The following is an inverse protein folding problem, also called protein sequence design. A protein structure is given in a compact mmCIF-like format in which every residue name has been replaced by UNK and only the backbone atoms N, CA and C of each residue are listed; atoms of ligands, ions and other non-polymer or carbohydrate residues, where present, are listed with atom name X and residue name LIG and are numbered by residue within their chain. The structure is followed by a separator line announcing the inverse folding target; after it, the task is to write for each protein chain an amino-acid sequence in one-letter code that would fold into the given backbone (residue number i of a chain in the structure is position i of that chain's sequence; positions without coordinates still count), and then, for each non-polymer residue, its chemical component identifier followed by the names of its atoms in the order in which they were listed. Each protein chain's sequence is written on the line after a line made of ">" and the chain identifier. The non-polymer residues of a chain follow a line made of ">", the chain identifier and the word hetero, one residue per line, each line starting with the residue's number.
data_IF_708349602276
#
_entry.id   IF_708349602276
#
_cell.length_a   1.000
_cell.length_b   1.000
_cell.length_c   1.000
_cell.angle_alpha   90.00
_cell.angle_beta   90.00
_cell.angle_gamma   90.00
#
_symmetry.space_group_name_H-M   'P 1'
#
loop_
_entity.id
_entity.type
_entity.pdbx_description
1 polymer ?
#
# COMPACT_ATOMS: atom_id res chain seq x y z
N UNK A 1 -40.89 38.30 -51.42
CA UNK A 1 -40.65 38.20 -49.50
C UNK A 1 -39.61 36.37 -50.24
N UNK A 2 -38.66 37.01 -49.46
CA UNK A 2 -37.31 36.34 -49.90
C UNK A 2 -37.08 35.02 -48.57
N UNK A 3 -37.37 33.98 -48.48
CA UNK A 3 -36.66 32.75 -47.63
C UNK A 3 -35.21 32.69 -47.98
N UNK A 4 -34.62 32.95 -46.60
CA UNK A 4 -33.33 32.70 -46.87
C UNK A 4 -32.82 31.14 -45.97
N UNK A 5 -33.04 30.20 -46.72
CA UNK A 5 -33.15 27.96 -46.29
C UNK A 5 -31.16 28.87 -46.17
N UNK A 6 -31.41 28.48 -44.85
CA UNK A 6 -29.84 28.06 -44.29
C UNK A 6 -29.36 26.60 -44.67
N UNK A 7 -28.32 26.35 -45.03
CA UNK A 7 -27.72 25.12 -45.59
C UNK A 7 -27.79 24.34 -44.13
N UNK A 8 -28.67 23.50 -44.13
CA UNK A 8 -28.09 22.32 -42.82
C UNK A 8 -26.87 21.93 -43.21
N UNK A 9 -25.80 21.59 -43.07
CA UNK A 9 -24.45 21.14 -42.67
C UNK A 9 -24.99 19.16 -42.70
N UNK A 10 -25.16 18.51 -43.76
CA UNK A 10 -25.21 17.53 -43.74
C UNK A 10 -24.07 16.59 -42.70
N UNK A 11 -24.40 16.09 -41.64
CA UNK A 11 -23.22 15.20 -41.46
C UNK A 11 -22.96 14.12 -42.08
N UNK A 12 -21.55 14.03 -42.23
CA UNK A 12 -20.82 12.77 -42.91
C UNK A 12 -21.26 11.73 -42.20
N UNK A 13 -21.62 10.59 -43.55
CA UNK A 13 -22.13 9.31 -43.68
C UNK A 13 -20.96 8.37 -42.03
N UNK A 14 -19.81 8.94 -42.22
CA UNK A 14 -18.05 8.18 -41.14
C UNK A 14 -18.86 8.63 -39.35
N UNK A 15 -19.15 9.85 -39.56
CA UNK A 15 -20.30 10.44 -38.29
C UNK A 15 -21.19 9.39 -37.55
N UNK A 16 -21.87 9.37 -38.54
CA UNK A 16 -22.97 9.11 -37.93
C UNK A 16 -22.72 7.02 -37.64
N UNK A 17 -21.81 6.23 -38.65
CA UNK A 17 -21.16 5.39 -38.41
C UNK A 17 -20.56 5.23 -37.01
N UNK A 18 -20.09 6.07 -36.35
CA UNK A 18 -19.31 6.34 -35.20
C UNK A 18 -19.90 6.58 -34.34
N UNK A 19 -21.35 7.29 -34.16
CA UNK A 19 -22.12 7.86 -32.87
C UNK A 19 -22.92 5.81 -33.19
N UNK A 20 -23.30 5.45 -34.16
CA UNK A 20 -24.05 4.25 -34.10
C UNK A 20 -23.11 2.96 -33.63
N UNK A 21 -21.75 3.24 -33.70
CA UNK A 21 -21.17 1.95 -32.94
C UNK A 21 -20.99 2.40 -31.53
N UNK A 22 -20.86 3.49 -30.98
CA UNK A 22 -20.82 3.82 -29.44
C UNK A 22 -22.30 3.56 -28.77
N UNK A 23 -23.17 3.93 -29.76
CA UNK A 23 -24.59 3.69 -28.61
C UNK A 23 -25.39 2.60 -29.26
N UNK A 24 -24.48 1.41 -30.04
CA UNK A 24 -24.60 -0.11 -29.97
C UNK A 24 -24.25 -0.72 -28.51
N UNK A 25 -22.49 0.22 -28.48
CA UNK A 25 -21.68 -0.46 -27.44
C UNK A 25 -22.38 -0.21 -26.21
N UNK A 26 -22.91 1.26 -25.85
CA UNK A 26 -23.35 1.29 -24.65
C UNK A 26 -24.67 0.39 -24.18
N UNK A 27 -25.18 0.06 -24.99
CA UNK A 27 -26.93 -0.63 -25.19
C UNK A 27 -26.17 -2.25 -25.00
N UNK A 28 -25.19 -2.62 -25.20
CA UNK A 28 -24.98 -3.98 -25.44
C UNK A 28 -24.28 -4.01 -23.46
N UNK A 29 -23.28 -3.39 -23.65
CA UNK A 29 -22.92 -2.85 -22.09
C UNK A 29 -23.68 -2.79 -21.00
N UNK A 30 -24.87 -1.90 -20.85
CA UNK A 30 -26.00 -2.32 -20.10
C UNK A 30 -26.89 -3.16 -20.17
N UNK A 31 -27.53 -4.08 -21.75
CA UNK A 31 -27.68 -5.32 -21.69
C UNK A 31 -27.32 -6.10 -20.64
N UNK A 32 -26.07 -6.31 -21.12
CA UNK A 32 -24.85 -7.46 -20.39
C UNK A 32 -25.17 -7.32 -18.72
N UNK A 33 -25.29 -5.95 -18.30
CA UNK A 33 -25.33 -5.44 -16.54
C UNK A 33 -26.83 -5.58 -16.35
N UNK A 34 -27.66 -5.67 -17.11
CA UNK A 34 -29.18 -5.84 -16.42
C UNK A 34 -28.83 -7.35 -16.55
N UNK A 35 -28.75 -8.38 -17.47
CA UNK A 35 -28.66 -9.70 -17.60
C UNK A 35 -28.11 -10.94 -16.48
N UNK A 36 -26.82 -9.69 -15.86
CA UNK A 36 -26.05 -10.48 -14.98
C UNK A 36 -26.71 -10.41 -13.90
N UNK A 37 -27.50 -9.16 -13.54
CA UNK A 37 -28.62 -9.02 -12.03
C UNK A 37 -29.83 -10.07 -12.09
N UNK A 38 -30.43 -10.84 -13.06
CA UNK A 38 -31.31 -11.70 -13.08
C UNK A 38 -31.07 -13.00 -12.73
N UNK A 39 -29.46 -13.34 -12.39
CA UNK A 39 -28.87 -14.58 -12.40
C UNK A 39 -28.36 -14.40 -10.81
N UNK A 40 -28.68 -13.54 -9.89
CA UNK A 40 -28.12 -13.98 -8.24
C UNK A 40 -29.05 -15.02 -7.98
N UNK A 41 -27.95 -16.40 -8.17
CA UNK A 41 -28.43 -17.58 -8.04
C UNK A 41 -28.28 -17.61 -6.30
N UNK A 42 -28.88 -17.97 -5.59
CA UNK A 42 -29.02 -18.28 -4.19
C UNK A 42 -27.95 -18.38 -3.30
N UNK A 43 -27.23 -17.60 -2.82
CA UNK A 43 -26.04 -17.95 -2.01
C UNK A 43 -26.00 -16.95 -0.53
N UNK A 44 -27.05 -18.01 -0.21
CA UNK A 44 -27.70 -18.27 1.45
C UNK A 44 -26.48 -19.02 2.24
N UNK A 45 -25.45 -20.02 1.53
CA UNK A 45 -24.83 -20.98 1.99
C UNK A 45 -23.68 -20.84 2.49
N UNK A 46 -22.96 -19.59 2.70
CA UNK A 46 -21.51 -19.67 2.58
C UNK A 46 -20.90 -17.66 3.69
N UNK A 47 -22.06 -17.50 3.81
CA UNK A 47 -22.21 -16.40 4.46
C UNK A 47 -21.72 -16.25 6.68
N UNK A 48 -20.97 -17.41 6.73
CA UNK A 48 -20.95 -17.82 8.74
C UNK A 48 -19.67 -17.73 8.95
N UNK A 49 -19.36 -16.67 8.71
CA UNK A 49 -18.20 -15.90 10.07
C UNK A 49 -17.71 -14.22 9.26
N UNK A 50 -17.82 -13.54 10.86
CA UNK A 50 -17.41 -11.84 10.22
C UNK A 50 -19.00 -11.53 10.21
N UNK A 51 -19.84 -10.82 11.80
CA UNK A 51 -21.50 -10.79 11.82
C UNK A 51 -21.35 -9.57 10.73
N UNK A 52 -22.51 -9.18 10.23
CA UNK A 52 -23.34 -8.60 9.69
C UNK A 52 -23.88 -7.50 10.75
N UNK A 53 -23.15 -6.59 11.39
CA UNK A 53 -24.36 -5.72 12.06
C UNK A 53 -23.81 -4.44 11.03
N UNK A 54 -24.87 -3.81 10.67
CA UNK A 54 -24.70 -2.42 9.78
C UNK A 54 -23.21 -1.41 10.60
N UNK A 55 -22.33 -1.80 9.48
CA UNK A 55 -21.35 -1.34 9.69
C UNK A 55 -21.17 0.51 10.00
N UNK A 56 -21.12 0.98 11.01
CA UNK A 56 -21.07 2.51 11.20
C UNK A 56 -19.57 2.93 11.17
N UNK A 57 -19.17 3.32 9.64
CA UNK A 57 -18.38 4.45 9.81
C UNK A 57 -17.81 5.28 10.79
N UNK A 58 -16.41 5.42 11.09
CA UNK A 58 -15.78 6.25 12.34
C UNK A 58 -16.47 7.60 11.85
N UNK A 59 -16.40 8.25 13.35
CA UNK A 59 -16.97 9.71 13.18
C UNK A 59 -15.67 10.62 13.61
N UNK A 60 -14.36 10.01 14.27
CA UNK A 60 -13.63 11.03 14.64
C UNK A 60 -12.07 10.25 14.31
N UNK A 61 -10.88 11.01 14.05
CA UNK A 61 -9.41 10.91 13.94
C UNK A 61 -9.69 9.85 15.13
N UNK A 62 -9.28 10.06 16.03
CA UNK A 62 -9.18 8.99 17.17
C UNK A 62 -9.71 7.14 17.20
N UNK A 63 -10.90 7.81 16.78
CA UNK A 63 -11.87 6.38 15.87
C UNK A 63 -10.94 5.28 14.77
N UNK A 64 -10.74 5.97 14.22
CA UNK A 64 -9.85 5.58 12.82
C UNK A 64 -8.49 5.24 12.76
N UNK A 65 -7.69 6.19 14.37
CA UNK A 65 -6.27 5.59 14.43
C UNK A 65 -6.30 4.42 15.51
N UNK A 66 -7.58 4.33 15.86
CA UNK A 66 -7.76 3.00 17.03
C UNK A 66 -7.89 2.21 16.42
N UNK A 67 -8.97 2.30 15.47
CA UNK A 67 -9.13 1.25 13.66
C UNK A 67 -7.65 0.43 13.20
N UNK A 68 -6.90 1.51 13.12
CA UNK A 68 -5.78 1.24 12.19
C UNK A 68 -4.68 0.53 13.24
N UNK A 69 -4.40 1.26 14.23
CA UNK A 69 -3.73 0.58 15.30
C UNK A 69 -3.67 -0.91 15.94
N UNK A 70 -5.17 -1.33 15.72
CA UNK A 70 -5.55 -2.79 16.50
C UNK A 70 -5.36 -3.78 15.15
N UNK A 71 -5.87 -3.39 13.74
CA UNK A 71 -6.63 -4.34 12.87
C UNK A 71 -4.32 -4.30 12.17
N UNK A 72 -3.90 -3.21 12.03
CA UNK A 72 -2.25 -3.26 11.68
C UNK A 72 -1.71 -4.91 13.31
N UNK A 73 -1.97 -4.41 14.27
CA UNK A 73 -1.46 -5.48 14.82
C UNK A 73 -2.04 -7.13 14.59
N UNK A 74 -3.33 -7.03 14.80
CA UNK A 74 -3.63 -8.63 14.08
C UNK A 74 -2.96 -9.04 12.77
N UNK A 75 -2.96 -7.95 11.54
CA UNK A 75 -2.70 -8.53 10.24
C UNK A 75 -0.99 -8.67 10.51
N UNK A 76 -0.14 -7.77 11.50
CA UNK A 76 1.20 -8.07 11.12
C UNK A 76 1.36 -8.89 11.90
N UNK A 77 0.59 -9.62 12.92
CA UNK A 77 0.82 -11.06 13.67
C UNK A 77 0.56 -12.14 12.74
N UNK A 78 -0.62 -12.21 11.98
CA UNK A 78 -0.86 -12.65 10.63
C UNK A 78 0.31 -12.96 9.78
N UNK A 79 1.10 -11.41 9.02
CA UNK A 79 2.06 -11.74 7.98
C UNK A 79 3.93 -12.37 8.52
N UNK A 80 3.69 -12.15 10.22
CA UNK A 80 4.59 -12.87 10.96
C UNK A 80 4.46 -14.45 10.62
N UNK A 81 3.39 -15.08 10.75
CA UNK A 81 2.65 -15.99 11.24
C UNK A 81 3.21 -17.41 9.61
N UNK A 82 2.94 -16.63 8.88
CA UNK A 82 2.98 -16.81 7.58
C UNK A 82 3.74 -16.76 6.42
N UNK A 83 4.29 -15.38 6.53
CA UNK A 83 5.25 -15.00 5.99
C UNK A 83 6.96 -15.58 6.47
N UNK A 84 7.88 -15.57 5.47
CA UNK A 84 9.49 -15.53 5.71
C UNK A 84 9.91 -14.05 4.96
N UNK A 85 10.97 -13.30 5.27
CA UNK A 85 11.29 -12.32 4.77
C UNK A 85 12.68 -12.80 3.99
N UNK A 86 12.90 -13.17 2.76
CA UNK A 86 13.51 -13.52 1.98
C UNK A 86 15.55 -12.87 2.19
N UNK A 87 16.27 -13.10 2.11
CA UNK A 87 17.42 -12.41 1.75
C UNK A 87 17.52 -11.45 0.35
N UNK A 88 18.32 -10.57 0.10
CA UNK A 88 18.06 -9.94 -0.50
C UNK A 88 18.24 -10.52 -1.77
N UNK A 89 18.87 -11.61 -2.14
CA UNK A 89 19.03 -12.30 -3.80
C UNK A 89 18.18 -13.63 -3.76
N UNK A 90 17.27 -13.67 -2.55
CA UNK A 90 16.24 -15.06 -2.66
C UNK A 90 15.18 -14.70 -3.28
N UNK A 91 14.36 -15.24 -4.05
CA UNK A 91 13.27 -14.96 -4.89
C UNK A 91 11.98 -14.86 -4.04
N UNK A 92 11.44 -13.92 -4.36
CA UNK A 92 10.14 -13.75 -3.76
C UNK A 92 8.82 -14.50 -4.07
N UNK A 93 8.28 -15.28 -3.88
CA UNK A 93 7.09 -16.07 -3.96
C UNK A 93 5.59 -15.50 -3.07
N UNK A 94 4.47 -16.19 -3.70
CA UNK A 94 3.61 -17.02 -2.56
C UNK A 94 2.97 -18.56 -3.24
N UNK A 95 2.04 -18.88 -1.81
CA UNK A 95 1.33 -20.04 -2.21
C UNK A 95 0.19 -19.72 -2.38
N UNK A 96 -0.13 -18.23 -2.65
CA UNK A 96 -1.69 -17.62 -3.31
C UNK A 96 -2.29 -18.33 -4.53
N UNK A 97 -3.39 -18.35 -4.49
CA UNK A 97 -4.23 -18.53 -5.50
C UNK A 97 -4.61 -17.90 -6.55
N UNK A 98 -4.63 -16.02 -5.79
CA UNK A 98 -5.35 -14.99 -6.18
C UNK A 98 -3.98 -13.96 -6.29
N UNK A 99 -3.24 -14.44 -5.79
CA UNK A 99 -2.07 -13.39 -5.92
C UNK A 99 -0.64 -13.90 -6.88
N UNK A 100 -0.21 -13.73 -7.36
CA UNK A 100 1.40 -13.61 -7.64
C UNK A 100 2.43 -12.90 -7.25
N UNK A 101 3.47 -12.53 -6.83
CA UNK A 101 4.55 -11.79 -6.77
C UNK A 101 5.63 -11.44 -8.17
N UNK A 102 5.61 -10.01 -8.18
CA UNK A 102 5.99 -9.63 -9.35
C UNK A 102 6.96 -8.44 -9.35
N UNK A 103 8.27 -8.85 -10.29
CA UNK A 103 9.27 -7.18 -10.00
C UNK A 103 8.76 -6.65 -11.24
N UNK A 104 8.82 -5.60 -10.71
CA UNK A 104 8.60 -4.08 -11.40
C UNK A 104 9.72 -3.23 -11.75
N UNK A 105 9.75 -3.12 -12.69
CA UNK A 105 10.96 -1.32 -13.10
C UNK A 105 10.16 -0.30 -12.74
N UNK A 106 10.64 -0.01 -11.71
CA UNK A 106 10.38 1.53 -11.28
C UNK A 106 11.32 2.58 -11.13
N UNK A 107 11.19 3.90 -11.80
CA UNK A 107 12.36 4.66 -11.63
C UNK A 107 11.98 5.19 -10.18
N UNK A 108 13.72 4.89 -9.18
CA UNK A 108 13.95 4.99 -7.74
C UNK A 108 14.33 6.12 -7.91
N UNK A 109 13.91 7.34 -7.52
CA UNK A 109 15.16 8.45 -7.07
C UNK A 109 16.12 8.59 -6.14
N UNK A 110 17.16 8.28 -7.22
CA UNK A 110 18.70 8.29 -6.02
C UNK A 110 19.23 9.30 -5.58
N UNK A 111 18.75 9.95 -4.76
CA UNK A 111 19.12 11.62 -4.16
C UNK A 111 19.56 12.67 -5.47
N UNK A 112 20.84 12.99 -4.95
CA UNK A 112 21.10 14.46 -6.24
C UNK A 112 21.46 13.42 -7.47
N UNK A 113 21.64 12.08 -7.96
CA UNK A 113 22.30 12.03 -9.02
C UNK A 113 21.36 11.29 -9.99
N UNK A 114 19.91 11.71 -9.74
CA UNK A 114 19.03 11.50 -11.04
C UNK A 114 18.23 10.11 -11.02
N UNK A 115 17.33 9.90 -11.74
CA UNK A 115 16.68 8.32 -11.69
C UNK A 115 17.41 7.70 -11.97
N UNK A 116 17.30 6.04 -11.46
CA UNK A 116 17.92 4.82 -11.93
C UNK A 116 16.52 4.16 -11.62
N UNK A 117 16.36 3.39 -12.85
CA UNK A 117 15.67 2.07 -12.68
C UNK A 117 15.94 0.80 -11.71
N UNK A 118 14.98 0.88 -10.33
CA UNK A 118 14.66 -0.16 -9.71
C UNK A 118 13.96 -1.11 -9.33
N UNK A 119 14.42 -2.40 -9.52
CA UNK A 119 13.77 -3.43 -8.95
C UNK A 119 12.92 -2.97 -7.99
N UNK A 120 11.27 -3.07 -7.95
CA UNK A 120 10.51 -3.40 -7.01
C UNK A 120 9.59 -4.24 -7.14
N UNK A 121 9.17 -5.02 -5.97
CA UNK A 121 8.42 -6.25 -5.73
C UNK A 121 6.62 -5.95 -5.40
N UNK A 122 5.86 -6.37 -5.90
CA UNK A 122 4.24 -5.94 -5.87
C UNK A 122 3.71 -7.17 -6.13
N UNK A 123 2.30 -7.59 -5.55
CA UNK A 123 1.28 -7.95 -5.58
C UNK A 123 0.64 -7.85 -6.61
N UNK A 124 0.47 -9.14 -7.71
CA UNK A 124 -0.86 -8.79 -8.61
C UNK A 124 -1.79 -9.81 -8.88
N UNK A 125 -3.22 -9.42 -8.88
CA UNK A 125 -3.87 -10.32 -9.16
C UNK A 125 -4.10 -11.06 -9.76
N UNK A 126 -4.66 -12.78 -10.11
CA UNK A 126 -4.05 -13.49 -11.00
C UNK A 126 -5.38 -13.33 -11.76
N UNK A 127 -5.29 -13.65 -12.77
CA UNK A 127 -6.63 -13.51 -13.53
C UNK A 127 -7.82 -12.54 -13.51
N UNK A 128 -7.62 -11.16 -12.74
CA UNK A 128 -8.78 -10.42 -12.76
C UNK A 128 -10.22 -10.48 -12.96
N UNK A 129 -10.46 -10.92 -14.19
CA UNK A 129 -11.64 -10.93 -14.61
C UNK A 129 -12.35 -12.17 -14.09
N UNK A 130 -12.06 -13.30 -13.71
CA UNK A 130 -12.38 -14.09 -12.65
C UNK A 130 -12.43 -13.98 -11.35
N UNK A 131 -11.31 -13.15 -10.29
CA UNK A 131 -10.67 -12.83 -9.35
C UNK A 131 -11.90 -11.76 -8.42
N UNK A 132 -11.67 -11.07 -9.25
CA UNK A 132 -12.65 -9.63 -8.86
C UNK A 132 -14.10 -9.44 -8.21
N UNK A 133 -14.36 -10.94 -8.66
CA UNK A 133 -15.77 -10.97 -7.78
C UNK A 133 -15.64 -12.06 -6.32
N UNK A 134 -14.29 -12.17 -6.32
CA UNK A 134 -13.65 -12.93 -5.14
C UNK A 134 -12.73 -12.12 -4.55
N UNK A 135 -12.61 -10.76 -4.59
CA UNK A 135 -12.17 -9.51 -4.07
C UNK A 135 -11.63 -10.20 -2.26
N UNK A 136 -12.76 -10.13 -1.33
CA UNK A 136 -12.67 -10.55 0.09
C UNK A 136 -11.75 -12.32 0.08
N UNK A 137 -12.19 -12.61 -0.79
CA UNK A 137 -12.00 -14.43 -0.31
C UNK A 137 -9.92 -13.78 -0.50
N UNK A 138 -9.87 -12.86 -1.74
CA UNK A 138 -8.44 -12.96 -2.10
C UNK A 138 -7.40 -12.03 -1.33
N UNK A 139 -8.09 -11.06 -0.51
CA UNK A 139 -7.53 -9.78 0.46
C UNK A 139 -7.22 -11.18 1.67
N UNK A 140 -8.03 -11.52 1.78
CA UNK A 140 -8.06 -12.98 3.23
C UNK A 140 -6.83 -13.65 3.37
N UNK A 141 -6.86 -14.49 1.25
CA UNK A 141 -5.88 -15.17 1.37
C UNK A 141 -4.39 -14.28 1.46
N UNK A 142 -4.34 -13.02 0.99
CA UNK A 142 -2.84 -12.48 1.30
C UNK A 142 -2.07 -12.76 2.43
N UNK A 143 -2.94 -12.94 3.97
CA UNK A 143 -2.40 -12.94 5.16
C UNK A 143 -2.32 -14.39 6.00
N UNK A 144 -3.23 -15.32 5.53
CA UNK A 144 -3.47 -16.53 5.85
C UNK A 144 -2.52 -17.80 4.30
N UNK A 145 -1.88 -17.31 3.53
CA UNK A 145 -1.11 -18.06 2.93
C UNK A 145 0.71 -18.05 2.81
N UNK A 146 1.47 -19.40 3.04
CA UNK A 146 2.57 -19.08 2.82
C UNK A 146 2.95 -18.04 1.64
N UNK A 147 4.09 -17.11 1.87
CA UNK A 147 4.75 -16.14 1.53
C UNK A 147 6.46 -15.84 1.43
N UNK A 148 6.68 -15.16 0.50
CA UNK A 148 8.34 -14.64 0.58
C UNK A 148 8.56 -13.60 0.09
N UNK A 149 8.28 -12.19 0.62
CA UNK A 149 8.05 -11.04 0.23
C UNK A 149 8.76 -9.81 1.42
N UNK A 150 8.45 -8.78 0.54
CA UNK A 150 9.07 -7.62 1.08
C UNK A 150 8.35 -6.96 2.22
N UNK A 151 9.01 -5.86 2.87
CA UNK A 151 8.69 -4.68 4.27
C UNK A 151 7.64 -4.33 3.11
N UNK A 152 7.62 -3.72 1.97
CA UNK A 152 6.55 -2.58 1.41
C UNK A 152 5.42 -3.37 0.57
N UNK A 153 5.28 -4.76 0.17
CA UNK A 153 4.25 -5.45 -0.06
C UNK A 153 3.27 -5.69 1.15
N UNK A 154 4.12 -5.87 2.54
CA UNK A 154 3.29 -6.21 3.69
C UNK A 154 2.91 -4.82 4.31
N UNK A 155 3.75 -3.80 4.48
CA UNK A 155 3.04 -2.69 4.79
C UNK A 155 1.44 -2.26 3.86
N UNK A 156 1.61 -2.80 2.41
CA UNK A 156 0.56 -2.60 1.90
C UNK A 156 -0.83 -3.06 1.71
N UNK A 157 -0.81 -4.69 2.27
CA UNK A 157 -1.38 -5.11 2.56
C UNK A 157 -1.95 -4.94 3.88
N UNK A 158 -1.19 -4.65 5.20
CA UNK A 158 -1.73 -4.20 5.95
C UNK A 158 -2.53 -2.46 5.99
N UNK A 159 -2.28 -1.68 5.02
CA UNK A 159 -3.33 -0.37 4.67
C UNK A 159 -4.57 -1.00 4.24
N UNK A 160 -4.47 -1.96 2.89
CA UNK A 160 -5.40 -2.62 2.70
C UNK A 160 -6.84 -2.96 3.38
N UNK A 161 -6.05 -4.01 4.80
CA UNK A 161 -7.05 -4.46 5.86
C UNK A 161 -7.48 -3.00 6.65
N UNK A 162 -6.34 -2.67 7.00
CA UNK A 162 -7.08 -0.89 7.92
C UNK A 162 -8.42 0.02 7.24
N UNK A 163 -8.18 0.36 5.56
CA UNK A 163 -8.87 0.55 4.99
C UNK A 163 -10.19 -0.24 5.02
N UNK A 164 -9.99 -1.83 4.96
CA UNK A 164 -11.62 -2.52 4.83
C UNK A 164 -12.02 -2.20 6.41
N UNK A 165 -11.09 -2.43 7.87
CA UNK A 165 -12.10 -2.38 8.69
C UNK A 165 -12.70 -0.67 8.62
N UNK A 166 -11.72 0.37 8.65
CA UNK A 166 -12.70 1.29 8.45
C UNK A 166 -14.17 1.76 7.64
N UNK A 167 -14.17 0.92 6.58
CA UNK A 167 -15.42 1.38 5.33
C UNK A 167 -16.39 -0.03 5.59
N UNK A 168 -15.72 -0.99 5.91
CA UNK A 168 -16.33 -2.39 6.45
C UNK A 168 -16.69 -2.87 4.97
N UNK A 169 -17.13 -4.35 5.32
CA UNK A 169 -16.21 -5.24 3.84
C UNK A 169 -16.88 -4.98 2.70
N UNK A 170 -18.52 -4.60 2.77
CA UNK A 170 -18.93 -4.63 1.65
C UNK A 170 -18.59 -2.97 0.86
N UNK A 171 -18.52 -2.11 1.61
CA UNK A 171 -18.21 -0.85 0.77
C UNK A 171 -16.26 -1.12 0.29
N UNK A 172 -16.03 -1.77 1.18
CA UNK A 172 -14.62 -1.75 0.66
C UNK A 172 -14.52 -2.46 -0.76
N UNK A 173 -15.11 -3.64 -0.69
CA UNK A 173 -15.06 -4.57 -2.15
C UNK A 173 -15.75 -3.59 -3.12
N UNK A 174 -16.62 -2.83 -2.69
CA UNK A 174 -17.24 -2.04 -3.49
C UNK A 174 -16.13 -0.97 -4.59
N UNK A 175 -15.29 -0.63 -3.38
CA UNK A 175 -14.09 0.46 -3.79
C UNK A 175 -13.25 -0.09 -4.54
N UNK A 176 -12.96 -1.15 -4.06
CA UNK A 176 -11.40 -2.09 -4.63
C UNK A 176 -11.97 -2.28 -6.19
N UNK A 177 -13.21 -2.33 -6.66
CA UNK A 177 -14.09 -2.94 -7.71
C UNK A 177 -13.62 -1.82 -8.36
N UNK A 178 -14.64 -0.40 -8.19
CA UNK A 178 -15.00 0.35 -8.81
C UNK A 178 -13.12 0.90 -8.93
N UNK A 179 -12.24 1.23 -7.93
CA UNK A 179 -10.77 2.23 -8.19
C UNK A 179 -10.30 0.99 -9.28
N UNK A 180 -10.18 -0.42 -9.26
CA UNK A 180 -9.73 -1.26 -10.21
C UNK A 180 -10.69 -0.58 -11.95
N UNK A 181 -11.57 -0.23 -11.97
CA UNK A 181 -12.29 -0.09 -13.04
C UNK A 181 -11.81 0.97 -13.51
N UNK A 182 -11.85 2.28 -12.90
CA UNK A 182 -10.90 3.79 -13.08
C UNK A 182 -9.34 3.15 -13.53
N UNK A 183 -9.02 2.61 -12.98
CA UNK A 183 -7.49 2.47 -13.40
C UNK A 183 -7.19 1.45 -14.58
N UNK A 184 -7.80 0.49 -14.94
CA UNK A 184 -8.16 0.09 -16.14
C UNK A 184 -8.19 1.32 -17.55
N UNK A 185 -9.21 2.09 -17.04
CA UNK A 185 -9.95 3.23 -17.99
C UNK A 185 -9.02 4.02 -18.11
N UNK A 186 -8.09 4.79 -17.31
CA UNK A 186 -6.92 5.45 -17.04
C UNK A 186 -5.59 4.38 -17.81
N UNK A 187 -5.59 3.38 -18.05
CA UNK A 187 -4.61 2.26 -18.38
C UNK A 187 -2.95 2.74 -17.78
N UNK A 188 -3.41 2.65 -16.22
CA UNK A 188 -3.04 2.01 -15.41
C UNK A 188 -2.33 0.98 -14.98
N UNK A 189 -0.75 0.48 -14.92
CA UNK A 189 -0.37 -0.69 -14.54
C UNK A 189 -1.43 -1.90 -13.68
N UNK A 190 -1.19 -2.68 -14.11
CA UNK A 190 -1.71 -3.96 -13.21
C UNK A 190 -1.06 -4.18 -11.86
N UNK A 191 -0.15 -3.64 -11.97
CA UNK A 191 1.03 -3.78 -10.76
C UNK A 191 0.88 -2.99 -9.44
N UNK A 192 -0.02 -1.46 -9.68
CA UNK A 192 -0.04 -0.61 -9.45
C UNK A 192 -0.98 -0.80 -8.56
N UNK A 193 -2.14 -1.72 -8.81
CA UNK A 193 -3.20 -1.88 -7.85
C UNK A 193 -3.34 -1.84 -6.72
N UNK A 194 -2.79 -2.89 -6.47
CA UNK A 194 -1.92 -3.01 -4.68
C UNK A 194 -1.65 -2.50 -3.92
N UNK A 195 -0.47 -1.58 -4.76
CA UNK A 195 0.26 -0.24 -3.76
C UNK A 195 -0.74 1.22 -3.71
N UNK A 196 -1.49 1.10 -4.95
CA UNK A 196 -2.42 2.72 -4.74
C UNK A 196 -3.93 2.61 -4.24
N UNK A 197 -4.62 0.93 -4.25
CA UNK A 197 -5.88 0.63 -3.49
C UNK A 197 -5.72 1.39 -2.12
N UNK A 198 -4.78 1.76 -1.08
CA UNK A 198 -5.08 2.29 -0.15
C UNK A 198 -5.19 3.94 -0.12
N UNK A 199 -6.25 4.43 0.13
CA UNK A 199 -6.79 5.81 -0.29
C UNK A 199 -5.77 6.66 0.12
N UNK A 200 -5.71 7.99 -0.28
CA UNK A 200 -4.70 8.85 -0.43
C UNK A 200 -4.57 9.17 1.47
N UNK A 201 -3.25 8.94 1.76
CA UNK A 201 -2.97 8.94 2.53
C UNK A 201 -2.52 10.90 3.03
N UNK A 202 -2.85 11.36 4.36
CA UNK A 202 -2.29 12.71 4.52
C UNK A 202 -0.69 12.69 5.39
N UNK A 203 0.33 13.47 4.56
CA UNK A 203 1.09 13.54 5.32
C UNK A 203 1.10 14.81 6.17
N UNK A 204 1.12 14.25 7.24
CA UNK A 204 0.79 15.37 8.22
C UNK A 204 2.27 16.32 8.71
N UNK A 205 1.93 17.51 8.59
CA UNK A 205 3.05 18.31 8.93
C UNK A 205 3.67 17.90 10.20
N UNK A 206 5.77 18.23 10.31
CA UNK A 206 6.81 17.63 11.09
C UNK A 206 5.83 17.54 12.68
N UNK A 207 6.06 16.20 13.44
CA UNK A 207 5.05 16.31 14.52
C UNK A 207 5.13 14.63 15.06
N UNK A 208 5.36 13.96 16.19
CA UNK A 208 5.93 13.17 17.01
C UNK A 208 4.41 11.62 16.15
N UNK A 209 4.91 10.85 15.80
CA UNK A 209 3.76 9.85 15.68
C UNK A 209 3.02 9.90 16.59
N UNK A 210 1.82 9.54 15.84
CA UNK A 210 0.51 9.32 16.86
C UNK A 210 0.17 7.76 16.18
N UNK A 211 -0.72 7.40 17.36
CA UNK A 211 -1.49 5.62 17.23
C UNK A 211 -2.22 5.66 16.12
N UNK A 212 -1.68 4.72 14.99
CA UNK A 212 -2.57 4.79 13.77
C UNK A 212 -1.52 5.12 12.68
N UNK A 213 -0.58 5.86 12.85
CA UNK A 213 0.58 6.34 12.19
C UNK A 213 1.26 5.65 11.54
N UNK A 214 1.30 5.67 9.86
CA UNK A 214 1.93 4.81 9.20
C UNK A 214 3.29 5.93 9.30
N UNK A 215 4.76 5.30 9.45
CA UNK A 215 5.94 5.95 9.56
C UNK A 215 6.95 4.93 8.81
N UNK A 216 8.16 5.83 7.78
CA UNK A 216 9.09 5.35 7.94
C UNK A 216 10.33 5.57 8.60
N UNK A 217 10.97 5.18 9.48
CA UNK A 217 12.18 5.11 10.45
C UNK A 217 13.20 5.05 10.38
N UNK A 218 14.26 5.57 9.92
CA UNK A 218 15.65 5.18 9.58
C UNK A 218 16.65 5.96 10.72
N UNK A 219 17.08 5.40 11.07
CA UNK A 219 18.19 5.55 12.20
C UNK A 219 19.51 5.48 11.70
N UNK A 220 19.93 5.49 10.39
CA UNK A 220 21.32 5.69 9.00
C UNK A 220 20.96 6.73 8.34
N UNK A 221 21.11 8.09 8.66
CA UNK A 221 20.91 9.04 7.35
C UNK A 221 22.16 8.39 6.28
N UNK A 222 21.89 8.43 5.46
CA UNK A 222 21.87 7.86 3.67
C UNK A 222 22.99 6.23 3.42
N UNK A 223 22.56 5.76 4.26
CA UNK A 223 22.44 4.27 3.92
C UNK A 223 22.30 3.68 2.86
N UNK A 224 22.12 4.22 1.77
CA UNK A 224 22.07 4.31 -0.04
C UNK A 224 23.52 4.33 0.27
N UNK A 225 24.53 5.36 0.07
CA UNK A 225 25.97 5.22 0.45
C UNK A 225 26.93 4.48 0.55
N UNK A 226 26.14 3.89 1.53
CA UNK A 226 26.94 2.91 2.10
C UNK A 226 26.37 1.28 1.99
N UNK A 227 25.66 0.99 1.51
CA UNK A 227 24.75 -0.79 1.18
C UNK A 227 24.09 -0.13 0.15
N UNK A 228 24.18 -0.09 -0.91
CA UNK A 228 23.50 0.38 -2.15
C UNK A 228 22.69 -0.38 -2.62
N UNK A 229 22.65 -1.72 -1.75
CA UNK A 229 21.83 -2.80 -2.09
C UNK A 229 21.78 -3.52 -0.43
N UNK A 230 21.69 -3.13 0.61
CA UNK A 230 21.35 -3.17 1.86
C UNK A 230 20.10 -3.47 2.28
N UNK A 231 19.40 -3.99 3.24
CA UNK A 231 17.98 -3.95 3.66
C UNK A 231 17.84 -3.19 4.89
N UNK A 232 18.62 -2.75 5.50
CA UNK A 232 18.72 -1.55 6.26
C UNK A 232 18.45 -0.01 6.44
N UNK A 233 18.36 0.27 5.03
CA UNK A 233 17.72 1.75 4.75
C UNK A 233 16.90 2.35 5.86
N UNK A 234 16.29 1.49 6.41
CA UNK A 234 15.08 1.89 7.62
C UNK A 234 13.66 1.18 7.32
N UNK A 235 13.50 1.41 8.31
CA UNK A 235 11.86 0.33 8.53
C UNK A 235 10.24 1.04 8.24
N UNK A 236 9.64 0.13 7.66
CA UNK A 236 8.12 0.66 7.41
C UNK A 236 7.43 0.14 8.87
N UNK A 237 6.78 1.14 9.38
CA UNK A 237 6.32 0.85 10.52
C UNK A 237 4.66 1.45 10.87
N UNK A 238 4.16 1.04 11.66
CA UNK A 238 2.71 1.72 12.03
C UNK A 238 3.00 2.01 13.71
N UNK A 239 2.82 3.27 13.78
CA UNK A 239 2.81 3.48 15.01
C UNK A 239 1.26 2.84 15.80
N UNK A 240 1.19 1.97 17.26
CA UNK A 240 0.22 1.44 17.74
C UNK A 240 0.28 1.76 19.18
N UNK A 241 1.29 2.65 19.61
CA UNK A 241 1.00 3.39 20.80
C UNK A 241 2.21 4.34 20.50
N UNK A 242 1.64 5.51 21.98
CA UNK A 242 3.08 6.96 21.72
C UNK A 242 4.20 5.87 21.91
N UNK A 243 5.46 6.03 20.80
CA UNK A 243 6.59 5.29 21.52
C UNK A 243 6.32 3.82 21.02
N UNK A 244 5.75 3.33 20.60
CA UNK A 244 5.58 1.74 19.99
C UNK A 244 5.24 1.41 18.64
N UNK A 245 5.88 0.95 18.13
CA UNK A 245 5.91 0.98 16.63
C UNK A 245 5.77 -1.32 16.35
N UNK A 246 5.06 -1.53 15.25
CA UNK A 246 5.18 -2.83 14.98
C UNK A 246 5.34 -2.39 12.44
N UNK A 247 6.49 -3.17 12.55
CA UNK A 247 7.56 -3.20 11.48
C UNK A 247 7.24 -4.97 10.71
N UNK A 248 7.97 -4.49 9.60
CA UNK A 248 8.68 -5.61 9.16
C UNK A 248 10.09 -5.99 8.92
N UNK A 249 9.99 -7.13 9.98
CA UNK A 249 11.71 -7.98 9.88
C UNK A 249 11.35 -8.55 11.29
N UNK A 250 12.55 -9.19 11.60
CA UNK A 250 12.34 -10.13 12.72
C UNK A 250 12.35 -9.64 14.11
N UNK A 251 13.01 -8.11 14.22
CA UNK A 251 12.80 -7.45 15.40
C UNK A 251 11.34 -6.98 16.08
N UNK A 252 10.53 -7.36 15.27
CA UNK A 252 8.82 -7.61 15.45
C UNK A 252 8.12 -9.01 15.29
N UNK A 253 8.93 -9.40 15.27
CA UNK A 253 8.08 -11.03 15.69
C UNK A 253 7.67 -10.97 17.10
N UNK A 254 8.35 -10.53 17.82
CA UNK A 254 7.70 -10.62 19.48
C UNK A 254 6.48 -9.68 19.49
N UNK A 255 6.45 -8.78 18.84
CA UNK A 255 5.34 -8.06 18.61
C UNK A 255 5.41 -6.16 18.82
N UNK A 256 5.08 -5.41 18.87
CA UNK A 256 5.19 -3.86 19.13
C UNK A 256 6.60 -3.82 19.44
N UNK A 257 7.78 -3.10 19.32
CA UNK A 257 8.83 -2.44 19.61
C UNK A 257 9.05 -0.58 20.13
N UNK A 258 9.81 0.07 21.37
CA UNK A 258 10.18 1.21 21.07
C UNK A 258 10.63 1.87 19.83
N UNK A 259 11.10 3.23 19.87
CA UNK A 259 11.98 3.55 18.74
C UNK A 259 13.39 3.26 19.16
N UNK A 260 13.61 3.43 20.65
CA UNK A 260 15.26 3.46 20.98
C UNK A 260 15.71 1.54 20.64
N UNK A 261 14.82 0.83 20.98
CA UNK A 261 15.08 -0.33 20.50
C UNK A 261 15.41 -0.52 19.23
N UNK A 262 14.55 0.08 18.57
CA UNK A 262 14.53 -0.53 16.86
C UNK A 262 15.92 0.70 16.07
N UNK A 263 16.06 1.87 16.84
CA UNK A 263 17.49 2.80 16.42
C UNK A 263 18.67 1.69 16.76
N UNK A 264 18.44 0.92 18.03
CA UNK A 264 19.69 0.04 18.48
C UNK A 264 19.72 -1.23 17.57
N UNK A 265 18.91 -1.63 17.24
CA UNK A 265 19.28 -2.81 16.35
C UNK A 265 19.35 -2.06 14.73
N UNK A 266 18.28 -1.98 14.00
CA UNK A 266 18.67 -0.93 12.93
C UNK A 266 20.57 -0.75 13.02
N UNK A 267 21.04 0.08 14.02
CA UNK A 267 22.61 0.28 14.29
C UNK A 267 23.45 -0.81 14.10
N UNK A 268 22.99 -1.76 14.96
CA UNK A 268 23.75 -3.30 15.35
C UNK A 268 23.97 -3.98 13.33
N UNK A 269 22.66 -3.98 12.67
CA UNK A 269 22.99 -4.89 11.46
C UNK A 269 23.40 -3.73 10.26
N UNK A 270 23.78 -2.24 10.64
CA UNK A 270 24.77 -1.25 9.91
C UNK A 270 26.24 -0.85 9.93
N UNK A 271 26.27 -2.15 11.45
CA UNK A 271 28.11 -1.97 11.93
C UNK A 271 28.54 -3.60 11.66
N UNK A 272 27.45 -4.58 11.43
CA UNK A 272 27.95 -5.98 11.32
C UNK A 272 28.71 -6.05 10.11
N UNK A 273 29.77 -6.84 9.95
CA UNK A 273 30.78 -6.37 9.21
C UNK A 273 30.68 -7.09 8.08
N UNK A 274 30.06 -8.15 7.36
CA UNK A 274 29.72 -8.83 6.83
C UNK A 274 29.30 -8.18 4.72
N UNK A 275 28.82 -7.11 4.85
CA UNK A 275 28.62 -6.22 3.70
C UNK A 275 29.58 -5.17 2.86
N UNK A 276 30.54 -5.37 3.26
CA UNK A 276 32.00 -4.14 2.90
C UNK A 276 32.57 -4.66 2.07
N UNK A 277 32.13 -4.95 0.84
CA UNK A 277 33.00 -5.41 0.06
C UNK A 277 33.66 -4.42 -1.18
N UNK A 278 32.82 -3.07 -1.43
CA UNK A 278 32.59 -2.44 -2.44
C UNK A 278 33.84 -1.04 -1.60
N UNK A 279 33.61 -0.24 -0.60
CA UNK A 279 33.81 1.01 0.10
C UNK A 279 34.46 0.61 1.38
N UNK A 280 35.52 0.03 1.61
CA UNK A 280 35.99 -0.48 2.88
C UNK A 280 36.52 0.57 3.53
N UNK A 281 37.16 1.52 2.90
CA UNK A 281 37.96 2.50 4.02
C UNK A 281 37.12 3.65 4.56
N UNK A 282 36.14 3.95 3.52
CA UNK A 282 34.99 4.94 3.83
C UNK A 282 33.96 4.50 4.51
N UNK A 283 33.88 3.39 4.78
CA UNK A 283 33.09 2.74 5.74
C UNK A 283 34.11 2.50 7.40
N UNK A 284 35.01 2.18 7.10
CA UNK A 284 36.05 2.07 8.64
C UNK A 284 36.23 3.56 9.34
N UNK A 285 36.45 4.25 8.19
CA UNK A 285 36.04 5.85 8.65
C UNK A 285 35.00 6.06 9.20
N UNK A 286 33.88 5.94 8.83
CA UNK A 286 32.52 6.18 9.81
C UNK A 286 32.38 5.21 10.77
N UNK A 287 32.36 3.86 10.26
CA UNK A 287 32.45 3.29 11.35
C UNK A 287 33.29 3.33 12.64
N UNK A 288 34.20 3.91 12.58
CA UNK A 288 34.89 4.66 13.79
C UNK A 288 34.49 5.41 14.28
N UNK A 289 33.90 6.92 13.24
CA UNK A 289 33.39 8.08 13.86
C UNK A 289 32.04 7.24 15.25
N UNK A 290 31.06 6.50 14.09
CA UNK A 290 30.07 5.60 15.27
C UNK A 290 30.58 5.05 16.62
N UNK A 291 31.58 4.55 15.83
CA UNK A 291 31.42 3.57 17.70
C UNK A 291 32.56 4.68 18.64
N UNK A 292 33.44 5.49 18.00
CA UNK A 292 33.36 6.61 19.46
C UNK A 292 32.49 7.28 20.46
N UNK A 293 31.26 7.72 19.44
CA UNK A 293 29.90 8.57 19.99
C UNK A 293 28.65 8.15 19.86
N UNK A 294 28.47 6.77 20.19
CA UNK A 294 27.07 6.24 19.56
C UNK A 294 26.11 6.29 20.36
N UNK A 295 26.12 7.04 21.54
CA UNK A 295 24.92 7.94 22.06
C UNK A 295 24.85 9.36 22.00
N UNK A 296 25.88 10.01 21.43
CA UNK A 296 24.96 11.59 20.92
C UNK A 296 24.90 11.00 19.62
N UNK A 297 25.30 10.35 18.85
CA UNK A 297 25.04 10.40 17.26
C UNK A 297 23.43 9.70 17.50
N UNK A 298 22.93 8.39 18.11
CA UNK A 298 21.67 8.10 18.06
C UNK A 298 20.59 9.42 18.64
N UNK A 299 20.99 10.37 19.72
CA UNK A 299 20.59 11.49 19.61
C UNK A 299 19.97 12.66 19.10
N UNK A 300 20.96 12.50 18.08
CA UNK A 300 20.95 13.41 16.76
C UNK A 300 19.95 12.87 15.89
N UNK A 301 20.19 11.44 15.65
CA UNK A 301 19.25 10.51 14.93
C UNK A 301 17.68 10.67 15.14
N UNK A 302 17.56 10.61 16.12
CA UNK A 302 16.00 10.35 17.16
C UNK A 302 15.43 11.72 16.85
N UNK A 303 16.36 13.08 17.19
CA UNK A 303 15.90 14.04 17.09
C UNK A 303 15.75 14.74 15.33
N UNK A 304 16.24 14.51 14.67
CA UNK A 304 16.38 14.08 12.64
C UNK A 304 15.21 13.27 12.66
N UNK A 305 14.56 12.22 13.11
CA UNK A 305 13.54 11.30 12.62
C UNK A 305 12.38 12.00 13.68
N UNK A 306 12.16 12.71 14.94
CA UNK A 306 11.19 13.15 14.94
C UNK A 306 10.97 14.75 14.65
N UNK A 307 11.91 15.69 14.02
CA UNK A 307 11.44 16.54 13.36
C UNK A 307 11.46 16.72 11.50
N UNK A 308 11.77 15.69 11.29
CA UNK A 308 11.54 15.09 9.67
C UNK A 308 11.88 13.22 9.15
N UNK A 309 10.77 13.11 9.49
CA UNK A 309 9.86 11.28 9.02
C UNK A 309 10.16 11.70 7.43
N UNK A 310 10.99 11.37 6.92
CA UNK A 310 10.93 10.85 5.55
C UNK A 310 9.11 10.36 5.12
N UNK A 311 9.09 10.18 5.87
CA UNK A 311 7.54 9.17 5.27
C UNK A 311 6.82 9.36 6.43
N UNK A 312 6.21 10.22 6.29
CA UNK A 312 4.79 9.99 7.87
C UNK A 312 3.34 10.13 7.20
N UNK A 313 2.11 8.82 7.47
CA UNK A 313 1.00 8.87 6.78
C UNK A 313 -0.09 8.55 7.54
N UNK A 314 -1.09 9.14 7.46
CA UNK A 314 -2.51 8.61 8.18
C UNK A 314 -3.59 8.43 7.11
N UNK A 315 -4.74 7.63 7.75
CA UNK A 315 -5.75 7.70 7.06
C UNK A 315 -6.75 8.72 7.72
N UNK A 316 -7.24 9.70 6.48
CA UNK A 316 -7.81 11.18 6.98
C UNK A 316 -9.08 10.91 7.28
N UNK A 317 -10.08 11.50 8.60
CA UNK A 317 -11.56 10.83 8.59
C UNK A 317 -12.20 12.27 7.30
N UNK A 318 -11.51 13.46 6.70
CA UNK A 318 -12.14 14.31 6.20
C UNK A 318 -12.35 13.25 4.93
N UNK A 319 -11.12 12.99 4.10
CA UNK A 319 -11.20 11.90 2.93
C UNK A 319 -11.85 10.47 3.20
N UNK A 320 -12.17 9.82 3.76
CA UNK A 320 -12.80 9.04 4.57
C UNK A 320 -14.25 9.53 4.38
N UNK A 321 -14.68 10.24 4.96
CA UNK A 321 -16.23 10.91 5.51
C UNK A 321 -16.69 11.63 3.87
N UNK A 322 -15.81 12.37 2.61
CA UNK A 322 -16.00 12.43 1.13
C UNK A 322 -16.36 11.28 0.52
N UNK A 323 -15.76 10.32 1.14
CA UNK A 323 -15.89 9.13 -0.11
C UNK A 323 -16.88 8.39 0.27
N UNK A 324 -17.30 8.27 1.88
CA UNK A 324 -18.59 7.32 2.27
C UNK A 324 -19.76 8.20 2.19
N UNK A 325 -19.88 10.11 1.58
CA UNK A 325 -21.29 10.36 1.53
C UNK A 325 -21.38 10.61 -0.35
N UNK A 326 -20.09 10.45 -1.10
CA UNK A 326 -20.28 11.04 -2.30
C UNK A 326 -20.06 9.61 -3.20
N UNK A 327 -19.41 8.30 -2.63
CA UNK A 327 -18.82 7.45 -3.14
C UNK A 327 -17.80 7.44 -4.55
N UNK A 328 -17.13 8.75 -4.96
CA UNK A 328 -16.58 9.16 -5.41
C UNK A 328 -14.94 8.95 -4.94
N UNK A 329 -13.94 8.41 -5.83
CA UNK A 329 -12.44 8.07 -5.64
C UNK A 329 -11.97 9.38 -6.16
N UNK A 330 -11.48 10.12 -5.33
CA UNK A 330 -10.62 11.14 -5.79
C UNK A 330 -9.24 10.86 -6.29
N UNK A 331 -8.80 10.56 -7.28
CA UNK A 331 -7.80 10.68 -8.12
C UNK A 331 -6.79 11.52 -8.20
#
# INVERSE_FOLDING_TARGET
>A
MNIHLKKIKTCDFKTLRFIFWISTFIIQVSLFGIQRSSEAMDIEGAHKSFGHAAHTPPQTQEEINAIVSATALKVYSKINQNWEYPATSDPMSTTSSFWEVTGIMRDTVVGSQGKKLGHAYTMVLKDPLVHLSKLDEAFVDLINKPAKAECTIALSTVKIFCLREILGPERFIHYATSFYSVMQAERWPMEDFFHELPFQFIVPKAGPAQPGSICYLTSVPSYFYFKPHGNAGGNNVVCTNPDRYIGFCSIYEAGAQDSDTIVSTDLQFFCDESDVENHLDEHKKKSEEFRQDKKSFAAEQKKAQEESYNFHQIFDLKAINDFVSTGLICT
#
